data_IF_056951623757
#
_entry.id   IF_056951623757
#
_cell.length_a   1.000
_cell.length_b   1.000
_cell.length_c   1.000
_cell.angle_alpha   90.00
_cell.angle_beta   90.00
_cell.angle_gamma   90.00
#
_symmetry.space_group_name_H-M   'P 1'
#
loop_
_entity.id
_entity.type
_entity.pdbx_description
1 polymer ?
#
# COMPACT_ATOMS: atom_id res chain seq x y z
N UNK A 1 -10.98 15.85 14.74
CA UNK A 1 -10.22 14.31 14.60
C UNK A 1 -9.05 14.40 13.97
N UNK A 2 -8.06 14.15 14.36
CA UNK A 2 -6.58 14.08 13.76
C UNK A 2 -6.29 12.78 12.68
N UNK A 3 -6.75 13.66 11.72
CA UNK A 3 -6.48 13.08 10.47
C UNK A 3 -4.69 12.81 10.17
N UNK A 4 -4.08 12.02 10.60
CA UNK A 4 -2.84 11.58 11.51
C UNK A 4 -2.49 11.04 10.06
N UNK A 5 -1.67 11.49 9.66
CA UNK A 5 -0.40 11.00 8.45
C UNK A 5 0.99 10.67 9.14
N UNK A 6 1.33 10.09 9.12
CA UNK A 6 2.98 9.49 9.40
C UNK A 6 3.69 9.41 8.24
N UNK A 7 5.13 10.14 7.99
CA UNK A 7 6.25 9.66 7.13
C UNK A 7 6.68 8.20 7.69
N UNK A 8 6.76 7.26 6.90
CA UNK A 8 7.38 6.09 6.42
C UNK A 8 8.64 6.21 5.86
N UNK A 9 10.11 6.01 5.89
CA UNK A 9 10.75 5.58 5.27
C UNK A 9 10.69 4.30 4.23
N UNK A 10 10.59 4.44 2.77
CA UNK A 10 10.51 3.14 2.21
C UNK A 10 11.84 3.32 1.00
N UNK A 11 12.25 2.02 1.03
CA UNK A 11 13.58 2.18 -0.33
C UNK A 11 13.10 2.50 -1.36
N UNK A 12 14.19 3.34 -2.32
CA UNK A 12 13.93 3.98 -3.49
C UNK A 12 13.29 3.35 -4.44
N UNK A 13 14.35 2.14 -4.54
CA UNK A 13 14.03 1.03 -5.28
C UNK A 13 12.43 0.30 -5.33
N UNK A 14 12.06 0.42 -4.42
CA UNK A 14 10.87 -0.41 -4.23
C UNK A 14 9.70 0.79 -4.86
N UNK A 15 10.14 1.95 -4.54
CA UNK A 15 8.59 3.22 -4.85
C UNK A 15 9.43 2.86 -6.37
N UNK A 16 10.17 2.57 -7.33
CA UNK A 16 10.41 2.69 -8.57
C UNK A 16 9.40 1.76 -9.14
N UNK A 17 10.13 0.76 -8.60
CA UNK A 17 9.47 -0.82 -9.06
C UNK A 17 7.41 -0.75 -8.66
N UNK A 18 7.17 0.13 -7.38
CA UNK A 18 5.68 0.35 -7.73
C UNK A 18 4.83 1.41 -8.80
N UNK A 19 6.14 2.35 -8.74
CA UNK A 19 6.17 3.16 -10.21
C UNK A 19 5.55 2.75 -11.46
N UNK A 20 6.93 1.65 -11.59
CA UNK A 20 6.61 0.76 -13.14
C UNK A 20 5.88 -0.15 -13.01
N UNK A 21 4.86 -0.79 -12.21
CA UNK A 21 3.58 -1.35 -11.75
C UNK A 21 2.60 -0.89 -12.26
N UNK A 22 2.61 0.43 -11.45
CA UNK A 22 1.14 1.58 -12.20
C UNK A 22 1.45 1.53 -13.43
N UNK A 23 2.75 2.19 -13.78
CA UNK A 23 2.56 2.30 -15.39
C UNK A 23 2.14 1.34 -16.43
N UNK A 24 2.77 -0.07 -16.24
CA UNK A 24 2.87 -1.31 -17.27
C UNK A 24 0.73 -1.39 -16.66
N UNK A 25 0.52 -1.49 -15.73
CA UNK A 25 -0.74 -2.22 -15.36
C UNK A 25 -1.78 -0.94 -14.93
N UNK A 26 -2.07 0.03 -15.93
CA UNK A 26 -3.36 0.61 -15.93
C UNK A 26 -4.77 0.14 -15.03
N UNK A 27 -4.87 -1.39 -15.66
CA UNK A 27 -6.29 -1.90 -15.30
C UNK A 27 -6.22 -2.15 -13.51
N UNK A 28 -5.16 -1.29 -13.03
CA UNK A 28 -5.23 -1.64 -11.35
C UNK A 28 -5.96 -0.31 -10.84
N UNK A 29 -5.77 0.65 -11.64
CA UNK A 29 -6.87 1.98 -11.61
C UNK A 29 -5.82 3.05 -10.15
N UNK A 30 -4.58 2.51 -9.87
CA UNK A 30 -3.83 3.54 -9.00
C UNK A 30 -3.58 4.49 -10.18
N UNK A 31 -3.90 6.19 -8.94
CA UNK A 31 -3.19 7.69 -9.54
C UNK A 31 -1.79 7.75 -9.13
N UNK A 32 -1.45 7.33 -7.80
CA UNK A 32 0.25 7.60 -7.27
C UNK A 32 0.65 6.30 -6.65
N UNK A 33 1.50 6.28 -6.72
CA UNK A 33 2.46 5.31 -5.75
C UNK A 33 1.84 5.24 -4.06
N UNK A 34 1.43 6.53 -3.69
CA UNK A 34 0.75 6.32 -2.19
C UNK A 34 -0.48 5.88 -2.36
N UNK A 35 -1.70 5.63 -3.67
CA UNK A 35 -2.60 5.03 -3.48
C UNK A 35 -2.36 3.73 -2.84
N UNK A 36 -1.57 2.96 -3.98
CA UNK A 36 -1.19 1.74 -4.04
C UNK A 36 -0.32 1.36 -2.69
N UNK A 37 0.38 2.21 -2.07
CA UNK A 37 1.55 1.89 -0.89
C UNK A 37 -0.22 1.57 0.48
N UNK A 38 -1.04 2.97 0.02
CA UNK A 38 -1.80 2.66 1.39
C UNK A 38 -2.86 1.25 0.92
N UNK A 39 -3.24 0.78 0.11
CA UNK A 39 -3.80 0.03 -0.32
C UNK A 39 -3.37 -1.64 0.00
N UNK A 40 -1.72 -2.07 -0.46
CA UNK A 40 -0.70 -2.88 0.03
C UNK A 40 -0.69 -3.19 1.36
N UNK A 41 -0.25 -1.53 2.21
CA UNK A 41 -0.69 -1.75 3.81
C UNK A 41 -1.79 -2.23 4.58
N UNK A 42 -2.83 -1.98 3.87
CA UNK A 42 -4.36 -2.25 4.45
C UNK A 42 -4.48 -3.53 4.24
N UNK A 43 -4.34 -4.09 3.29
CA UNK A 43 -4.81 -5.41 2.53
C UNK A 43 -3.77 -6.46 3.84
N UNK A 44 -2.53 -6.02 3.90
CA UNK A 44 -1.82 -6.99 4.74
C UNK A 44 -1.92 -6.84 5.98
N UNK A 45 -2.54 -5.24 6.59
CA UNK A 45 -3.23 -5.73 8.09
C UNK A 45 -4.10 -5.94 8.67
N UNK A 46 -5.42 -6.14 7.39
CA UNK A 46 -6.44 -6.85 7.42
C UNK A 46 -6.35 -8.50 7.58
N UNK A 47 -5.56 -9.08 6.60
CA UNK A 47 -5.40 -10.27 6.52
C UNK A 47 -4.71 -10.63 8.22
N UNK A 48 -3.70 -9.83 8.38
CA UNK A 48 -2.82 -10.12 9.82
C UNK A 48 -4.50 -10.14 10.81
N UNK A 49 -4.91 -9.42 11.18
CA UNK A 49 -5.75 -8.86 12.15
C UNK A 49 -6.94 -10.02 11.85
N UNK A 50 -7.43 -10.52 11.04
CA UNK A 50 -8.64 -11.74 10.26
C UNK A 50 -8.08 -13.46 10.93
N UNK A 51 -6.54 -12.90 10.67
CA UNK A 51 -5.79 -14.80 11.17
C UNK A 51 -6.43 -14.61 12.65
N UNK A 52 -6.55 -13.71 13.43
CA UNK A 52 -6.17 -13.36 14.81
C UNK A 52 -7.45 -14.28 15.54
N UNK A 53 -9.09 -13.95 14.75
CA UNK A 53 -10.41 -14.48 15.57
C UNK A 53 -10.61 -15.65 15.21
N UNK A 54 -10.10 -16.67 14.52
CA UNK A 54 -10.33 -18.09 14.62
C UNK A 54 -9.36 -19.19 15.58
N UNK A 55 -8.57 -18.53 16.37
CA UNK A 55 -7.79 -18.96 17.87
C UNK A 55 -8.78 -19.23 19.25
#
# INVERSE_FOLDING_TARGET
>A
MSSGYRTVRIPENLVETVLEIIDERKDLGYRSHSEFIIDAVRRRVEELVDIKEED
#
